data_IF_817972876392
#
_entry.id   IF_817972876392
#
_cell.length_a   1.000
_cell.length_b   1.000
_cell.length_c   1.000
_cell.angle_alpha   90.00
_cell.angle_beta   90.00
_cell.angle_gamma   90.00
#
_symmetry.space_group_name_H-M   'P 1'
#
loop_
_entity.id
_entity.type
_entity.pdbx_description
1 polymer ?
#
# COMPACT_ATOMS: atom_id res chain seq x y z
N UNK A 1 -46.01 -28.20 33.26
CA UNK A 1 -45.03 -28.09 32.72
C UNK A 1 -44.43 -26.59 32.74
N UNK A 2 -43.85 -26.09 33.73
CA UNK A 2 -43.58 -24.31 33.96
C UNK A 2 -42.98 -24.41 33.09
N UNK A 3 -43.22 -22.74 32.14
CA UNK A 3 -43.25 -22.50 30.97
C UNK A 3 -41.94 -21.16 31.56
N UNK A 4 -40.41 -21.98 31.57
CA UNK A 4 -39.18 -21.20 32.14
C UNK A 4 -39.27 -19.77 31.03
N UNK A 5 -40.00 -19.81 29.93
CA UNK A 5 -39.91 -18.87 28.72
C UNK A 5 -39.28 -17.09 28.96
N UNK A 6 -39.51 -17.08 29.98
CA UNK A 6 -39.15 -15.91 30.99
C UNK A 6 -37.67 -15.46 30.64
N UNK A 7 -37.20 -16.52 30.96
CA UNK A 7 -35.37 -16.81 31.20
C UNK A 7 -34.73 -17.31 29.92
N UNK A 8 -35.46 -17.60 29.32
CA UNK A 8 -34.66 -18.48 27.71
C UNK A 8 -34.89 -16.89 26.98
N UNK A 9 -35.85 -16.46 26.97
CA UNK A 9 -36.34 -15.05 25.87
C UNK A 9 -35.09 -13.72 26.69
N UNK A 10 -35.12 -13.75 27.83
CA UNK A 10 -34.07 -13.17 28.15
C UNK A 10 -32.32 -13.30 27.74
N UNK A 11 -32.32 -14.32 27.98
CA UNK A 11 -30.40 -14.82 27.61
C UNK A 11 -30.82 -14.97 26.20
N UNK A 12 -31.66 -15.06 24.89
CA UNK A 12 -31.65 -14.39 23.95
C UNK A 12 -31.81 -13.80 23.72
N UNK A 13 -32.33 -12.70 24.08
CA UNK A 13 -32.14 -11.17 24.00
C UNK A 13 -30.84 -10.42 24.41
N UNK A 14 -29.99 -11.11 25.28
CA UNK A 14 -28.75 -11.03 25.78
C UNK A 14 -28.18 -11.26 24.81
N UNK A 15 -27.74 -12.37 24.61
CA UNK A 15 -27.20 -12.73 23.13
C UNK A 15 -27.15 -12.18 22.03
N UNK A 16 -28.39 -11.61 21.44
CA UNK A 16 -28.51 -11.23 20.59
C UNK A 16 -28.16 -9.72 20.63
N UNK A 17 -28.22 -9.01 21.41
CA UNK A 17 -27.85 -7.64 21.90
C UNK A 17 -26.27 -7.67 22.16
N UNK A 18 -25.82 -8.89 22.84
CA UNK A 18 -24.43 -8.87 22.38
C UNK A 18 -23.53 -8.99 21.15
N UNK A 19 -24.17 -9.93 20.38
CA UNK A 19 -23.84 -9.99 18.85
C UNK A 19 -24.16 -8.88 18.10
N UNK A 20 -25.05 -8.16 18.26
CA UNK A 20 -25.40 -7.19 17.21
C UNK A 20 -24.25 -5.93 18.13
N UNK A 21 -23.69 -5.53 19.39
CA UNK A 21 -22.64 -4.88 19.57
C UNK A 21 -21.64 -5.28 19.02
N UNK A 22 -20.92 -6.44 18.60
CA UNK A 22 -19.62 -7.28 18.07
C UNK A 22 -19.58 -6.78 16.34
N UNK A 23 -21.19 -6.93 16.10
CA UNK A 23 -21.27 -6.98 14.51
C UNK A 23 -21.12 -5.39 14.57
N UNK A 24 -21.94 -4.56 14.93
CA UNK A 24 -21.78 -3.36 14.91
C UNK A 24 -20.10 -2.32 14.91
N UNK A 25 -19.42 -3.19 15.99
CA UNK A 25 -18.16 -2.57 16.57
C UNK A 25 -17.30 -3.35 15.12
N UNK A 26 -17.54 -4.46 14.59
CA UNK A 26 -16.98 -4.43 13.73
C UNK A 26 -16.58 -4.04 12.43
N UNK A 27 -18.07 -3.39 11.97
CA UNK A 27 -18.61 -2.54 11.27
C UNK A 27 -17.62 -1.24 11.23
N UNK A 28 -17.81 -0.92 12.31
CA UNK A 28 -17.17 0.53 12.47
C UNK A 28 -15.27 0.29 12.40
N UNK A 29 -14.77 -0.73 12.92
CA UNK A 29 -13.41 -0.88 12.77
C UNK A 29 -13.30 -1.20 11.19
N UNK A 30 -13.84 -2.24 10.87
CA UNK A 30 -13.23 -2.26 9.27
C UNK A 30 -13.94 -0.98 8.32
N UNK A 31 -14.58 -0.31 8.74
CA UNK A 31 -14.91 1.22 7.72
C UNK A 31 -13.75 1.97 7.95
N UNK A 32 -13.46 2.26 9.66
CA UNK A 32 -12.99 3.57 9.88
C UNK A 32 -11.16 3.24 9.92
N UNK A 33 -10.82 2.70 10.76
CA UNK A 33 -9.73 1.65 11.36
C UNK A 33 -8.82 1.13 9.82
N UNK A 34 -9.51 -0.10 9.87
CA UNK A 34 -8.64 -1.03 8.78
C UNK A 34 -9.24 -0.93 7.22
N UNK A 35 -8.54 -0.73 6.36
CA UNK A 35 -8.83 -1.50 5.08
C UNK A 35 -8.03 -3.15 5.14
N UNK A 36 -8.88 -3.86 3.63
CA UNK A 36 -8.46 -5.04 3.46
C UNK A 36 -8.21 -4.38 1.95
N UNK A 37 -7.00 -4.08 1.14
CA UNK A 37 -7.09 -4.05 -0.02
C UNK A 37 -5.62 -5.04 -0.65
N UNK A 38 -6.09 -5.25 -2.02
CA UNK A 38 -5.44 -6.35 -3.34
C UNK A 38 -4.41 -4.78 -3.73
N UNK A 39 -3.29 -5.73 -3.97
CA UNK A 39 -2.13 -4.59 -5.06
C UNK A 39 -2.57 -5.05 -6.30
N UNK A 40 -2.85 -4.40 -7.47
CA UNK A 40 -3.09 -4.63 -8.83
C UNK A 40 -2.31 -4.00 -9.53
N UNK A 41 -1.50 -4.11 -10.32
CA UNK A 41 -0.26 -3.60 -10.97
C UNK A 41 1.05 -3.96 -10.74
N UNK A 42 2.18 -3.54 -11.64
CA UNK A 42 3.71 -3.99 -11.30
C UNK A 42 4.15 -3.06 -10.62
N UNK A 43 4.05 -1.54 -10.37
CA UNK A 43 4.56 -0.44 -9.99
C UNK A 43 5.47 -0.51 -8.22
N UNK A 44 5.15 -1.42 -7.64
CA UNK A 44 6.09 -1.26 -6.82
C UNK A 44 6.64 -2.78 -6.43
N UNK A 45 6.72 -3.53 -7.48
CA UNK A 45 7.46 -4.52 -7.84
C UNK A 45 9.03 -4.39 -7.07
N UNK A 46 10.20 -5.52 -6.63
CA UNK A 46 9.44 -6.67 -6.24
C UNK A 46 8.75 -6.37 -4.83
N UNK A 47 8.89 -5.24 -4.08
CA UNK A 47 8.16 -5.32 -2.52
C UNK A 47 6.70 -6.07 -2.23
N UNK A 48 6.16 -5.21 -3.47
CA UNK A 48 4.43 -5.73 -3.21
C UNK A 48 4.11 -6.58 -5.19
N UNK A 49 3.67 -7.44 -4.80
CA UNK A 49 3.60 -8.17 -6.13
C UNK A 49 2.05 -8.30 -6.65
N UNK A 50 1.62 -8.48 -7.81
CA UNK A 50 0.12 -8.17 -8.53
C UNK A 50 -0.43 -9.25 -7.62
N UNK A 51 -1.15 -9.11 -7.05
CA UNK A 51 -2.41 -9.87 -6.47
C UNK A 51 -2.35 -10.18 -4.81
N UNK A 52 -0.94 -9.64 -4.06
CA UNK A 52 -0.86 -8.93 -2.79
C UNK A 52 -1.90 -9.09 -2.30
N UNK A 53 -2.30 -9.05 -1.04
CA UNK A 53 -3.45 -9.06 0.29
C UNK A 53 -2.70 -8.13 1.03
N UNK A 54 -3.17 -7.14 1.25
CA UNK A 54 -2.57 -6.13 2.57
C UNK A 54 -3.69 -5.84 3.15
N UNK A 55 -2.86 -5.53 4.40
CA UNK A 55 -4.17 -5.01 5.38
C UNK A 55 -3.65 -3.66 5.72
N UNK A 56 -4.39 -2.35 5.59
CA UNK A 56 -3.71 -0.98 5.78
C UNK A 56 -4.41 -0.49 6.99
N UNK A 57 -3.56 0.28 7.63
CA UNK A 57 -3.90 1.06 8.86
C UNK A 57 -4.68 2.27 8.67
N UNK A 58 -5.68 3.09 8.88
CA UNK A 58 -6.18 4.46 8.03
C UNK A 58 -5.90 5.37 9.15
N UNK A 59 -5.66 5.03 10.02
CA UNK A 59 -5.09 6.13 11.49
C UNK A 59 -4.00 6.30 11.80
N UNK A 60 -2.69 6.30 11.13
CA UNK A 60 -1.33 5.87 11.43
C UNK A 60 -0.87 7.21 10.57
N UNK A 61 -0.24 8.07 11.43
CA UNK A 61 0.42 9.64 10.51
C UNK A 61 1.56 8.97 9.78
N UNK A 62 1.89 8.98 8.65
CA UNK A 62 2.73 8.38 7.63
C UNK A 62 3.87 9.10 7.67
N UNK A 63 5.03 7.95 7.88
CA UNK A 63 6.48 8.34 8.33
C UNK A 63 7.10 8.23 6.81
N UNK A 64 8.27 8.55 6.41
CA UNK A 64 9.18 8.33 5.54
C UNK A 64 9.38 7.00 5.85
N UNK A 65 9.82 6.38 4.47
CA UNK A 65 9.76 4.75 4.21
C UNK A 65 8.43 3.92 4.14
N UNK A 66 7.39 4.38 4.81
CA UNK A 66 6.31 3.88 5.17
C UNK A 66 5.48 3.59 3.76
N UNK A 67 5.03 2.60 3.02
CA UNK A 67 3.95 1.97 2.60
C UNK A 67 2.80 2.39 2.68
N UNK A 68 2.03 3.72 1.69
CA UNK A 68 0.82 4.05 2.08
C UNK A 68 0.21 4.09 0.64
N UNK A 69 -1.45 3.93 0.61
CA UNK A 69 -2.17 3.70 0.13
C UNK A 69 -2.91 5.65 -0.55
N UNK A 70 -2.70 6.14 -1.68
CA UNK A 70 -3.45 7.35 -1.50
C UNK A 70 -4.39 7.01 -2.68
N UNK A 71 -5.48 8.08 -3.21
CA UNK A 71 -6.39 8.14 -4.01
C UNK A 71 -5.37 8.46 -5.28
N UNK A 72 -5.65 7.89 -5.93
CA UNK A 72 -4.91 8.19 -7.66
C UNK A 72 -5.22 9.86 -7.94
N UNK A 73 -4.26 10.39 -8.21
CA UNK A 73 -4.49 12.01 -8.61
C UNK A 73 -5.07 12.28 -10.42
N UNK A 74 -4.37 11.23 -10.94
CA UNK A 74 -5.14 10.61 -12.74
C UNK A 74 -6.13 10.30 -12.48
N UNK A 75 -6.53 9.56 -11.76
CA UNK A 75 -8.00 8.64 -12.25
C UNK A 75 -9.03 8.90 -10.29
N UNK A 76 -9.80 9.35 -10.96
CA UNK A 76 -11.13 9.31 -9.49
C UNK A 76 -11.74 8.07 -9.73
N UNK A 77 -11.78 7.74 -8.29
CA UNK A 77 -12.28 6.46 -7.21
C UNK A 77 -11.31 5.32 -7.70
N UNK A 78 -9.86 5.53 -7.98
CA UNK A 78 -8.68 4.47 -7.99
C UNK A 78 -7.82 4.68 -6.92
N UNK A 79 -7.02 3.81 -6.83
CA UNK A 79 -5.99 4.13 -5.51
C UNK A 79 -5.00 3.78 -5.96
N UNK A 80 -3.71 4.18 -5.77
CA UNK A 80 -2.29 3.87 -5.57
C UNK A 80 -1.51 3.37 -4.11
N UNK A 81 -0.75 2.17 -4.46
CA UNK A 81 0.32 2.19 -3.26
C UNK A 81 1.75 2.63 -3.55
N UNK A 82 2.52 3.41 -2.90
CA UNK A 82 3.46 4.03 -3.14
C UNK A 82 4.09 4.23 -1.91
N UNK A 83 5.75 4.36 -1.76
CA UNK A 83 6.43 4.63 -0.45
C UNK A 83 6.88 6.27 -0.46
N UNK A 84 6.79 6.41 0.49
CA UNK A 84 6.77 7.62 1.45
C UNK A 84 8.62 8.08 1.55
N UNK A 85 8.96 8.74 0.43
CA UNK A 85 10.06 9.44 0.64
C UNK A 85 10.55 10.56 0.77
N UNK A 86 9.69 11.74 1.53
CA UNK A 86 10.14 12.86 1.69
C UNK A 86 8.63 13.03 2.37
N UNK A 87 9.21 13.90 3.73
CA UNK A 87 7.94 14.53 4.39
C UNK A 87 7.44 16.10 4.35
N UNK A 88 6.47 16.70 4.82
CA UNK A 88 6.53 18.01 4.48
C UNK A 88 7.49 18.80 5.14
N UNK A 89 8.31 19.58 4.41
CA UNK A 89 9.63 20.29 5.14
C UNK A 89 10.66 20.00 4.65
N UNK A 90 10.74 18.92 3.57
CA UNK A 90 12.03 17.96 3.04
C UNK A 90 12.20 18.65 1.48
N UNK A 91 13.63 18.61 1.38
CA UNK A 91 14.15 18.76 -0.14
C UNK A 91 14.74 17.76 -0.12
N UNK A 92 13.86 16.53 -1.15
CA UNK A 92 14.20 15.50 -2.05
C UNK A 92 14.67 16.00 -2.82
N UNK A 93 16.08 15.16 -3.55
CA UNK A 93 16.59 15.62 -4.74
C UNK A 93 17.59 13.76 -5.12
N UNK A 94 17.59 13.47 -6.39
CA UNK A 94 17.84 12.28 -7.18
C UNK A 94 18.83 12.88 -8.05
N UNK A 95 19.93 12.35 -8.01
CA UNK A 95 20.87 12.15 -8.59
C UNK A 95 21.83 11.16 -8.92
N UNK A 96 22.43 10.79 -10.26
CA UNK A 96 22.84 9.81 -10.66
C UNK A 96 22.15 8.20 -9.97
N UNK A 97 21.54 8.10 -10.08
CA UNK A 97 20.75 6.94 -8.99
C UNK A 97 21.09 7.13 -7.69
N UNK A 98 21.22 8.45 -7.06
CA UNK A 98 21.68 8.83 -5.83
C UNK A 98 19.95 9.11 -5.16
N UNK A 99 19.57 8.55 -4.26
CA UNK A 99 18.65 9.86 -3.41
C UNK A 99 19.11 10.43 -2.56
N UNK A 100 19.11 11.97 -2.35
CA UNK A 100 19.52 12.58 -1.37
C UNK A 100 17.91 13.19 -0.50
N UNK A 101 17.75 13.57 0.63
CA UNK A 101 17.17 14.14 1.72
C UNK A 101 17.50 15.25 2.23
N UNK A 102 17.30 16.23 2.19
CA UNK A 102 17.69 17.44 3.21
C UNK A 102 19.29 17.29 2.72
N UNK A 103 19.99 16.68 1.71
CA UNK A 103 21.65 17.08 1.81
C UNK A 103 21.97 15.90 1.82
N UNK A 104 21.46 14.95 2.80
CA UNK A 104 22.15 13.53 2.96
C UNK A 104 21.28 12.60 2.06
N UNK A 105 23.06 11.56 1.71
CA UNK A 105 22.42 10.27 0.96
C UNK A 105 21.52 9.24 1.75
N UNK A 106 20.39 8.82 1.24
CA UNK A 106 19.79 8.11 1.78
C UNK A 106 19.86 6.75 1.10
N UNK A 107 19.75 5.41 2.24
CA UNK A 107 20.22 3.97 1.66
C UNK A 107 18.80 3.55 1.24
N UNK A 108 18.44 3.18 -0.09
CA UNK A 108 17.14 2.52 -0.74
C UNK A 108 17.23 0.93 -0.92
N UNK A 109 17.42 0.46 0.36
CA UNK A 109 17.70 -1.26 -0.14
C UNK A 109 16.50 -1.74 -0.43
N UNK A 110 15.19 -1.34 -0.38
CA UNK A 110 13.73 -1.58 -1.20
C UNK A 110 14.07 -1.40 -2.86
N UNK A 111 15.60 -1.29 -3.25
CA UNK A 111 15.74 -1.05 -4.78
C UNK A 111 16.47 -2.46 -5.28
N UNK A 112 15.79 -3.35 -5.61
CA UNK A 112 16.48 -4.63 -6.31
C UNK A 112 17.08 -4.10 -7.81
N UNK A 113 18.49 -3.87 -7.73
CA UNK A 113 18.93 -3.73 -9.01
C UNK A 113 19.05 -4.85 -10.13
N UNK A 114 19.25 -5.96 -9.39
CA UNK A 114 18.83 -7.54 -10.46
C UNK A 114 17.90 -7.32 -11.04
N UNK A 115 16.61 -7.57 -10.55
CA UNK A 115 15.27 -6.97 -11.02
C UNK A 115 14.93 -6.01 -11.71
N UNK A 116 15.51 -4.71 -11.40
CA UNK A 116 15.39 -3.63 -12.56
C UNK A 116 16.30 -3.93 -13.77
N UNK A 117 17.53 -4.26 -13.69
CA UNK A 117 18.02 -5.04 -15.11
C UNK A 117 17.30 -6.22 -15.80
N UNK A 118 16.87 -6.96 -14.65
CA UNK A 118 15.77 -7.76 -15.37
C UNK A 118 14.39 -7.14 -16.25
N UNK A 119 13.93 -6.38 -15.79
CA UNK A 119 12.63 -5.94 -16.07
C UNK A 119 12.84 -5.08 -17.59
N UNK A 120 14.40 -4.24 -16.96
CA UNK A 120 14.59 -3.83 -18.61
C UNK A 120 15.38 -4.72 -20.05
N UNK A 121 16.02 -5.39 -19.34
CA UNK A 121 15.77 -6.85 -20.77
C UNK A 121 14.65 -7.06 -21.19
N UNK A 122 14.01 -7.75 -20.04
CA UNK A 122 12.45 -8.09 -20.53
C UNK A 122 11.65 -7.22 -21.90
N UNK A 123 11.73 -5.82 -21.18
CA UNK A 123 10.86 -4.78 -21.90
C UNK A 123 11.64 -4.56 -23.24
N UNK A 124 13.42 -4.62 -23.90
CA UNK A 124 14.13 -4.23 -24.66
C UNK A 124 13.71 -5.63 -25.93
N UNK A 125 13.47 -6.63 -25.29
CA UNK A 125 13.40 -8.27 -25.86
C UNK A 125 12.48 -8.01 -26.66
N UNK A 126 11.08 -7.41 -25.90
CA UNK A 126 9.52 -7.03 -26.09
C UNK A 126 9.60 -6.05 -27.68
N UNK A 127 10.59 -5.21 -27.47
CA UNK A 127 10.74 -3.98 -28.68
C UNK A 127 11.88 -4.37 -29.65
N UNK A 128 12.33 -5.59 -29.61
CA UNK A 128 13.32 -6.34 -30.71
C UNK A 128 14.90 -5.30 -30.41
N UNK A 129 14.95 -5.06 -29.13
CA UNK A 129 16.22 -3.94 -28.85
C UNK A 129 17.00 -4.83 -27.96
N UNK A 130 18.01 -4.30 -27.67
CA UNK A 130 19.10 -4.79 -26.49
C UNK A 130 19.54 -4.01 -26.10
N UNK A 131 18.98 -4.72 -24.73
CA UNK A 131 19.28 -3.47 -23.50
C UNK A 131 20.26 -3.13 -23.42
N UNK A 132 21.55 -3.40 -23.80
CA UNK A 132 22.89 -2.70 -23.65
C UNK A 132 22.94 -1.60 -24.33
N UNK A 133 21.75 -1.32 -25.29
CA UNK A 133 22.24 0.02 -26.34
C UNK A 133 20.78 0.99 -25.99
N UNK A 134 20.22 0.91 -25.27
CA UNK A 134 19.23 1.91 -24.76
C UNK A 134 20.21 2.67 -23.51
N UNK A 135 20.09 4.30 -24.36
CA UNK A 135 20.67 5.31 -23.30
C UNK A 135 19.14 5.75 -22.29
N UNK A 136 19.36 5.86 -21.48
CA UNK A 136 18.29 7.25 -20.35
C UNK A 136 18.66 8.40 -20.67
N UNK A 137 17.83 8.97 -21.08
CA UNK A 137 17.93 10.81 -21.05
C UNK A 137 18.42 11.44 -19.84
N UNK A 138 19.07 12.18 -19.41
CA UNK A 138 19.42 12.80 -18.16
C UNK A 138 17.95 14.34 -18.20
N UNK A 139 17.32 14.40 -18.93
CA UNK A 139 16.20 15.49 -18.96
C UNK A 139 15.52 15.64 -18.44
N UNK A 140 15.42 15.24 -17.21
CA UNK A 140 14.92 15.42 -15.94
C UNK A 140 15.15 17.18 -14.97
N UNK A 141 15.71 18.05 -15.96
CA UNK A 141 15.81 19.04 -15.31
C UNK A 141 14.55 20.04 -15.29
#
# INVERSE_FOLDING_TARGET
>A
MKNNSHSTLKTVLEFLVLFAVIFFASQLLMRYVLSKDVVQGTSMQPTLENGDRLYSIRVKKPKRNDIVVINAPDRPGSLYIKRVIGMPGDTVSSKDNQLSVNGKKIAEPYLNKKFATDEINKWASQQGLDASTIKFTNDFN
#
